data_IF_019027148469
#
_entry.id   IF_019027148469
#
_cell.length_a   1.000
_cell.length_b   1.000
_cell.length_c   1.000
_cell.angle_alpha   90.00
_cell.angle_beta   90.00
_cell.angle_gamma   90.00
#
_symmetry.space_group_name_H-M   'P 1'
#
loop_
_entity.id
_entity.type
_entity.pdbx_description
1 polymer ?
#
# COMPACT_ATOMS: atom_id res chain seq x y z
N UNK A 1 -29.55 -7.59 -10.60
CA UNK A 1 -29.48 -7.97 -9.14
C UNK A 1 -28.06 -8.39 -8.99
N UNK A 2 -26.79 -7.87 -8.20
CA UNK A 2 -25.89 -9.19 -7.64
C UNK A 2 -26.26 -9.48 -6.46
N UNK A 3 -25.60 -10.65 -6.19
CA UNK A 3 -25.83 -11.56 -5.28
C UNK A 3 -25.62 -11.28 -4.25
N UNK A 4 -26.38 -10.62 -2.62
CA UNK A 4 -25.79 -9.86 -1.50
C UNK A 4 -25.48 -10.81 -0.67
N UNK A 5 -24.96 -12.21 -1.11
CA UNK A 5 -23.99 -13.17 -0.33
C UNK A 5 -22.43 -12.97 -0.68
N UNK A 6 -21.99 -12.97 0.84
CA UNK A 6 -20.35 -13.66 0.69
C UNK A 6 -20.58 -14.95 0.39
N UNK A 7 -19.21 -15.76 -0.07
CA UNK A 7 -18.80 -17.03 0.21
C UNK A 7 -19.29 -17.62 1.46
N UNK A 8 -19.52 -18.85 1.50
CA UNK A 8 -19.81 -19.84 2.86
C UNK A 8 -18.44 -19.88 3.31
N UNK A 9 -18.50 -20.10 4.63
CA UNK A 9 -16.96 -20.78 5.45
C UNK A 9 -16.11 -22.02 4.71
N UNK A 10 -17.21 -23.13 4.09
CA UNK A 10 -17.04 -24.18 3.81
C UNK A 10 -16.65 -23.79 2.40
N UNK A 11 -17.24 -22.98 1.41
CA UNK A 11 -17.02 -22.49 -0.13
C UNK A 11 -15.43 -21.76 0.14
N UNK A 12 -15.50 -21.07 0.94
CA UNK A 12 -13.71 -20.36 1.28
C UNK A 12 -12.90 -21.65 1.69
N UNK A 13 -13.22 -22.52 2.52
CA UNK A 13 -12.16 -23.39 2.91
C UNK A 13 -11.99 -24.46 1.95
N UNK A 14 -12.97 -24.70 0.98
CA UNK A 14 -12.59 -25.64 -0.23
C UNK A 14 -11.85 -25.26 -1.13
N UNK A 15 -11.69 -23.68 -1.28
CA UNK A 15 -11.11 -23.43 -2.27
C UNK A 15 -9.78 -23.26 -2.06
N UNK A 16 -9.30 -22.79 -1.01
CA UNK A 16 -7.77 -23.15 0.18
C UNK A 16 -7.42 -24.25 -0.51
N UNK A 17 -5.79 -24.65 -0.96
CA UNK A 17 -4.88 -25.67 -0.82
C UNK A 17 -3.87 -25.38 -0.12
N UNK A 18 -3.06 -26.40 0.25
CA UNK A 18 -1.93 -26.56 0.85
C UNK A 18 -1.10 -26.19 -0.19
N UNK A 19 0.29 -25.09 -0.14
CA UNK A 19 0.91 -24.57 -0.32
C UNK A 19 2.16 -25.54 -1.10
N UNK A 20 2.67 -25.56 -2.83
CA UNK A 20 3.56 -26.36 -2.92
C UNK A 20 4.90 -26.34 -2.06
N UNK A 21 5.61 -26.92 -1.95
CA UNK A 21 7.28 -27.08 -1.24
C UNK A 21 8.04 -25.96 -1.75
N UNK A 22 7.78 -26.20 -3.48
CA UNK A 22 8.79 -25.03 -3.99
C UNK A 22 8.43 -23.53 -3.70
N UNK A 23 7.31 -23.15 -3.13
CA UNK A 23 6.76 -21.69 -2.59
C UNK A 23 7.17 -21.25 -1.59
N UNK A 24 7.34 -22.58 -0.20
CA UNK A 24 7.36 -21.99 0.92
C UNK A 24 8.19 -21.31 1.02
N UNK A 25 9.78 -20.85 0.18
CA UNK A 25 10.55 -19.84 0.89
C UNK A 25 10.01 -18.45 -0.14
N UNK A 26 8.72 -17.96 -0.71
CA UNK A 26 8.33 -17.22 -1.57
C UNK A 26 7.45 -16.11 -0.34
N UNK A 27 7.78 -14.61 -0.96
CA UNK A 27 7.39 -13.32 0.05
C UNK A 27 7.20 -12.65 -0.80
N UNK A 28 5.31 -11.84 -0.12
CA UNK A 28 4.92 -10.74 -1.08
C UNK A 28 5.73 -9.57 -0.62
N UNK A 29 7.09 -9.39 -1.71
CA UNK A 29 7.61 -8.10 -1.43
C UNK A 29 7.59 -7.17 -1.53
N UNK A 30 6.62 -6.79 -2.72
CA UNK A 30 6.10 -5.11 -3.17
C UNK A 30 4.62 -5.21 -3.71
N UNK A 31 4.07 -3.76 -3.36
CA UNK A 31 3.01 -3.65 -4.06
C UNK A 31 3.65 -2.02 -5.12
N UNK A 32 3.37 -2.04 -6.43
CA UNK A 32 4.16 -0.92 -6.99
C UNK A 32 2.48 0.13 -7.30
N UNK A 33 2.78 1.17 -6.93
CA UNK A 33 2.08 2.45 -7.02
C UNK A 33 2.51 3.37 -8.17
N UNK A 34 2.00 4.22 -9.10
CA UNK A 34 2.64 5.19 -9.87
C UNK A 34 2.51 6.58 -9.62
N UNK A 35 3.26 6.80 -9.01
CA UNK A 35 3.35 8.68 -8.34
C UNK A 35 3.32 9.23 -9.46
N UNK A 36 2.73 10.79 -9.44
CA UNK A 36 3.12 12.22 -10.43
C UNK A 36 4.40 12.33 -9.89
N UNK A 37 4.41 13.17 -8.34
CA UNK A 37 5.88 14.09 -7.86
C UNK A 37 6.17 13.08 -6.88
N UNK A 38 7.47 13.02 -6.89
CA UNK A 38 7.92 11.87 -5.94
C UNK A 38 8.47 12.96 -4.77
N UNK A 39 8.80 14.19 -4.82
CA UNK A 39 9.14 15.22 -4.10
C UNK A 39 7.68 15.47 -2.67
N UNK A 40 7.00 14.82 -3.04
CA UNK A 40 5.87 15.03 -2.12
C UNK A 40 5.50 13.67 -1.59
N UNK A 41 5.91 12.36 -2.07
CA UNK A 41 5.85 11.44 -0.89
C UNK A 41 6.54 11.55 0.40
N UNK A 42 7.72 12.15 0.47
CA UNK A 42 8.66 12.48 1.37
C UNK A 42 8.37 12.86 2.57
N UNK A 43 7.22 13.60 3.29
CA UNK A 43 6.18 13.93 3.78
C UNK A 43 5.15 12.59 4.59
N UNK A 44 5.14 12.02 3.59
CA UNK A 44 3.73 10.84 4.11
C UNK A 44 4.29 9.47 4.79
N UNK A 45 5.36 8.81 4.53
CA UNK A 45 5.26 7.76 4.84
C UNK A 45 7.68 8.00 5.26
N UNK A 46 8.66 7.12 5.70
CA UNK A 46 10.02 7.31 6.19
C UNK A 46 10.54 7.38 4.75
N UNK A 47 10.33 8.20 3.60
CA UNK A 47 10.80 7.51 2.45
C UNK A 47 12.34 8.00 2.65
N UNK A 48 13.35 7.12 2.32
CA UNK A 48 14.89 7.45 1.79
C UNK A 48 15.11 7.70 0.27
N UNK A 49 14.57 8.55 -0.15
CA UNK A 49 14.92 9.02 -1.58
C UNK A 49 16.08 8.48 -2.46
N UNK A 50 16.50 7.85 -3.17
CA UNK A 50 17.59 7.61 -3.88
C UNK A 50 17.63 7.44 -5.96
N UNK A 51 18.52 7.90 -6.16
CA UNK A 51 19.01 8.96 -7.34
C UNK A 51 19.88 7.54 -8.11
N UNK A 52 19.02 6.47 -8.44
CA UNK A 52 20.16 5.48 -8.91
C UNK A 52 18.99 4.96 -10.19
N UNK A 53 19.88 5.77 -11.54
CA UNK A 53 19.89 5.98 -12.78
C UNK A 53 20.28 4.63 -13.36
N UNK A 54 19.41 3.47 -13.42
CA UNK A 54 20.00 2.66 -13.93
C UNK A 54 19.79 2.06 -15.48
N UNK A 55 18.74 3.31 -16.21
CA UNK A 55 18.99 2.91 -17.54
C UNK A 55 17.86 3.93 -17.84
N UNK A 56 18.75 5.21 -18.69
CA UNK A 56 17.93 6.82 -18.94
C UNK A 56 17.29 6.14 -20.38
N UNK A 57 17.52 4.90 -21.03
CA UNK A 57 16.17 4.32 -22.25
C UNK A 57 15.11 4.33 -21.33
N UNK A 58 14.80 3.90 -20.90
CA UNK A 58 13.33 3.51 -20.19
C UNK A 58 12.90 4.56 -19.55
N UNK A 59 12.87 5.62 -19.50
CA UNK A 59 12.80 6.85 -18.71
C UNK A 59 12.07 6.93 -17.37
N UNK A 60 12.45 5.99 -16.21
CA UNK A 60 12.16 5.93 -15.08
C UNK A 60 12.97 5.39 -13.85
N UNK A 61 13.10 6.05 -12.62
CA UNK A 61 13.57 5.97 -11.40
C UNK A 61 12.70 5.83 -9.81
N UNK A 62 12.66 4.78 -8.88
CA UNK A 62 11.56 4.60 -8.02
C UNK A 62 11.69 4.82 -6.57
N UNK A 63 10.47 4.43 -5.72
CA UNK A 63 10.98 4.93 -4.38
C UNK A 63 10.52 3.56 -3.39
N UNK A 64 11.50 2.51 -3.12
CA UNK A 64 10.77 1.30 -2.42
C UNK A 64 10.80 2.10 -1.19
N UNK A 65 9.68 2.25 -0.88
CA UNK A 65 9.10 2.60 1.07
C UNK A 65 9.09 1.23 2.01
N UNK A 66 9.75 0.83 2.97
CA UNK A 66 9.08 -0.17 4.04
C UNK A 66 9.31 0.74 5.51
N UNK A 67 8.90 0.29 6.58
CA UNK A 67 9.69 0.61 7.71
C UNK A 67 10.60 -0.51 8.75
N UNK A 68 12.06 0.23 7.78
CA UNK A 68 13.37 -0.17 8.42
C UNK A 68 13.74 0.53 8.97
N UNK A 69 14.81 0.26 9.54
CA UNK A 69 15.63 1.10 10.40
C UNK A 69 17.07 1.59 9.65
N UNK A 70 17.60 2.93 9.79
CA UNK A 70 17.93 3.66 8.79
C UNK A 70 19.44 2.85 9.04
N UNK A 71 19.86 2.21 10.16
CA UNK A 71 20.83 1.71 10.30
C UNK A 71 21.15 0.21 9.44
N UNK A 72 20.06 -0.74 9.18
CA UNK A 72 20.05 -1.74 8.63
C UNK A 72 19.63 -1.60 6.91
N UNK A 73 19.67 -0.18 6.55
CA UNK A 73 19.66 0.36 5.37
C UNK A 73 21.64 -0.01 4.79
N UNK A 74 21.67 -0.96 3.86
CA UNK A 74 23.12 -0.96 3.76
C UNK A 74 23.42 0.29 2.81
N UNK A 75 25.27 0.62 2.72
CA UNK A 75 25.70 2.23 2.43
C UNK A 75 26.25 1.89 0.98
N UNK A 76 26.32 0.38 0.51
CA UNK A 76 27.07 0.49 -0.61
C UNK A 76 25.48 0.43 -1.73
N UNK A 77 26.05 1.10 -3.08
CA UNK A 77 24.68 1.25 -4.24
C UNK A 77 24.51 -0.04 -5.06
N UNK A 78 25.37 -0.58 -5.08
CA UNK A 78 25.27 -1.61 -5.96
C UNK A 78 24.01 -2.72 -5.09
N UNK A 79 23.99 -2.53 -3.77
CA UNK A 79 22.76 -3.55 -2.64
C UNK A 79 21.46 -2.84 -3.00
N UNK A 80 21.13 -1.73 -3.51
CA UNK A 80 20.47 -0.67 -3.90
C UNK A 80 19.51 -0.38 -4.75
N UNK A 81 18.06 -0.42 -4.75
CA UNK A 81 17.43 -0.04 -6.25
C UNK A 81 16.34 1.05 -6.06
N UNK A 82 15.93 1.40 -7.63
CA UNK A 82 14.68 2.27 -7.73
C UNK A 82 14.57 2.35 -9.80
N UNK A 83 13.16 2.15 -9.67
CA UNK A 83 12.61 2.15 -11.09
C UNK A 83 10.69 3.54 -11.39
N UNK A 84 10.87 4.33 -11.29
CA UNK A 84 9.77 4.73 -11.85
C UNK A 84 9.66 6.26 -12.47
N UNK A 85 8.18 6.42 -13.39
CA UNK A 85 8.38 7.37 -14.29
C UNK A 85 9.44 9.13 -14.52
N UNK A 86 9.62 9.50 -15.52
CA UNK A 86 10.20 11.08 -15.36
C UNK A 86 9.63 11.74 -16.43
N UNK A 87 9.34 13.00 -15.36
CA UNK A 87 8.80 13.71 -16.66
C UNK A 87 7.24 14.12 -16.11
N UNK A 88 6.21 13.24 -15.09
CA UNK A 88 5.09 12.87 -15.03
C UNK A 88 4.48 14.39 -13.62
N UNK A 89 5.73 14.98 -13.15
CA UNK A 89 5.05 16.09 -12.13
C UNK A 89 4.99 17.25 -12.85
N UNK A 90 5.86 17.41 -14.08
CA UNK A 90 5.86 18.67 -15.21
C UNK A 90 4.57 18.74 -15.98
N UNK A 91 3.60 17.91 -16.05
CA UNK A 91 2.39 17.21 -16.89
C UNK A 91 0.98 17.41 -15.95
N UNK A 92 0.82 19.13 -16.20
CA UNK A 92 -0.18 19.32 -14.84
C UNK A 92 -1.40 19.14 -15.56
N UNK A 93 -2.11 18.39 -16.26
CA UNK A 93 -2.98 17.45 -16.48
C UNK A 93 -3.01 15.41 -16.29
N UNK A 94 -2.36 15.60 -15.94
CA UNK A 94 -1.80 13.90 -15.68
C UNK A 94 -2.23 13.63 -14.12
N UNK A 95 -3.09 12.68 -14.16
CA UNK A 95 -3.34 11.90 -12.55
C UNK A 95 -3.28 10.51 -12.94
N UNK A 96 -3.14 9.83 -11.35
CA UNK A 96 -3.08 8.54 -12.01
C UNK A 96 -4.69 8.39 -11.31
N UNK A 97 -4.86 6.82 -11.41
CA UNK A 97 -6.36 6.50 -11.39
C UNK A 97 -6.34 5.75 -9.94
N UNK A 98 -6.88 5.60 -8.30
CA UNK A 98 -6.76 5.28 -7.32
C UNK A 98 -7.64 3.71 -7.63
N UNK A 99 -8.01 3.50 -7.88
CA UNK A 99 -9.26 2.23 -8.44
C UNK A 99 -10.53 2.56 -7.63
N UNK A 100 -10.78 3.51 -7.20
CA UNK A 100 -11.95 3.91 -6.15
C UNK A 100 -13.15 4.00 -6.57
N UNK A 101 -12.85 4.81 -8.15
CA UNK A 101 -14.10 4.83 -8.95
C UNK A 101 -13.80 4.21 -10.28
N UNK A 102 -15.07 4.36 -11.03
CA UNK A 102 -15.10 3.40 -12.17
C UNK A 102 -13.89 4.12 -13.02
N UNK A 103 -13.27 3.18 -13.78
CA UNK A 103 -13.58 1.44 -13.74
C UNK A 103 -12.55 0.91 -12.19
N UNK A 104 -13.37 0.33 -11.67
CA UNK A 104 -12.85 0.10 -10.38
C UNK A 104 -11.62 -1.27 -10.49
N UNK A 105 -10.91 -1.06 -9.08
CA UNK A 105 -9.72 -2.02 -9.53
C UNK A 105 -9.16 -2.30 -8.07
N UNK A 106 -7.80 -1.68 -8.02
CA UNK A 106 -7.73 -1.32 -6.62
C UNK A 106 -8.08 -0.43 -5.50
N UNK A 107 -7.79 -1.00 -4.42
CA UNK A 107 -8.90 -0.35 -3.39
C UNK A 107 -7.87 0.50 -2.51
N UNK A 108 -6.97 0.01 -1.84
CA UNK A 108 -6.14 0.83 -0.57
C UNK A 108 -4.63 -0.18 -0.37
N UNK A 109 -3.62 0.41 0.50
CA UNK A 109 -2.89 0.00 1.45
C UNK A 109 -3.20 -0.36 2.39
N UNK A 110 -3.32 -1.22 3.58
CA UNK A 110 -3.37 -0.93 5.09
C UNK A 110 -1.62 -1.03 5.92
N UNK A 111 -2.21 0.00 6.78
CA UNK A 111 -0.62 0.54 8.08
C UNK A 111 -1.51 -0.14 9.04
N UNK A 112 -0.86 -0.87 9.86
CA UNK A 112 -1.02 -1.27 11.29
C UNK A 112 -0.57 -0.41 12.33
N UNK A 113 -1.09 0.19 13.04
CA UNK A 113 -0.62 0.87 14.44
C UNK A 113 -1.41 0.38 15.23
N UNK A 114 -0.48 0.74 16.73
CA UNK A 114 -0.79 0.09 17.87
C UNK A 114 -2.30 0.83 18.39
N UNK A 115 -2.13 2.06 17.90
CA UNK A 115 -3.45 2.96 18.38
C UNK A 115 -4.01 4.30 17.30
N UNK A 116 -4.71 3.87 16.64
CA UNK A 116 -5.41 4.97 15.31
C UNK A 116 -5.92 6.06 15.67
N UNK A 117 -6.63 6.17 16.72
CA UNK A 117 -6.98 7.55 17.89
C UNK A 117 -5.80 8.41 17.66
N UNK A 118 -4.74 7.96 18.66
CA UNK A 118 -2.85 8.48 18.82
C UNK A 118 -2.52 9.05 16.83
N UNK A 119 -2.66 7.76 15.96
CA UNK A 119 -2.14 8.33 14.71
C UNK A 119 -2.62 8.97 14.29
N UNK A 120 -4.08 9.14 14.37
CA UNK A 120 -4.77 10.31 13.07
C UNK A 120 -5.28 11.61 13.60
N UNK A 121 -4.54 11.67 15.19
CA UNK A 121 -4.69 12.72 15.92
C UNK A 121 -6.12 13.18 16.71
N UNK A 122 -6.91 12.59 17.39
CA UNK A 122 -7.84 12.42 17.41
C UNK A 122 -9.13 12.67 16.69
N UNK A 123 -8.68 12.04 15.81
CA UNK A 123 -10.18 12.37 14.76
C UNK A 123 -11.16 10.99 14.43
N UNK A 124 -10.06 9.85 14.66
CA UNK A 124 -11.13 8.80 14.02
C UNK A 124 -10.95 7.65 15.22
N UNK A 125 -12.04 6.80 15.71
CA UNK A 125 -11.66 5.96 16.42
C UNK A 125 -11.86 4.38 15.59
N UNK A 126 -10.75 3.64 16.27
CA UNK A 126 -10.48 1.73 15.77
C UNK A 126 -9.94 1.94 14.53
N UNK A 127 -10.83 2.82 13.32
CA UNK A 127 -10.40 2.48 11.63
C UNK A 127 -10.10 3.87 10.92
N UNK A 128 -9.45 4.62 10.39
CA UNK A 128 -8.96 5.70 9.71
C UNK A 128 -8.99 5.10 7.74
N UNK A 129 -8.93 6.36 7.28
CA UNK A 129 -8.66 6.35 5.69
C UNK A 129 -8.08 7.84 5.38
N UNK A 130 -6.98 7.44 4.70
CA UNK A 130 -6.16 8.71 4.49
C UNK A 130 -5.88 8.67 2.93
N UNK A 131 -5.22 9.88 2.35
CA UNK A 131 -5.11 9.66 0.75
C UNK A 131 -3.62 10.26 1.03
N UNK A 132 -2.74 9.50 -0.07
CA UNK A 132 -1.85 10.45 -0.62
C UNK A 132 -1.91 10.94 -1.34
N UNK A 133 -0.34 12.06 -1.98
CA UNK A 133 -0.49 13.35 -2.84
C UNK A 133 -1.20 12.64 -4.24
N UNK A 134 -1.23 11.68 -5.00
CA UNK A 134 -2.13 10.81 -6.02
C UNK A 134 -3.07 10.25 -5.81
N UNK A 135 -3.76 10.06 -4.28
CA UNK A 135 -5.29 10.19 -4.14
C UNK A 135 -5.27 8.52 -3.83
N UNK A 136 -4.34 8.09 -3.87
CA UNK A 136 -4.57 6.15 -3.79
C UNK A 136 -4.88 6.37 -1.76
N UNK A 137 -5.80 5.14 -1.55
CA UNK A 137 -6.28 5.40 -0.09
C UNK A 137 -5.71 4.58 0.48
N UNK A 138 -5.10 4.54 2.32
CA UNK A 138 -4.38 4.44 3.02
C UNK A 138 -4.98 3.92 4.18
N UNK A 139 -5.94 2.80 4.09
CA UNK A 139 -6.30 2.06 5.63
C UNK A 139 -5.17 2.12 6.29
N UNK A 140 -5.75 2.87 8.05
CA UNK A 140 -5.01 3.43 9.04
C UNK A 140 -5.97 2.47 10.11
N UNK A 141 -5.69 1.12 10.65
CA UNK A 141 -6.22 0.23 11.38
C UNK A 141 -5.27 -0.24 12.78
N UNK A 142 -6.06 -0.85 13.59
CA UNK A 142 -5.11 -1.52 15.30
C UNK A 142 -5.97 -2.98 14.91
N UNK A 143 -4.93 -4.10 14.82
CA UNK A 143 -5.50 -5.18 15.06
C UNK A 143 -5.84 -5.74 15.96
N UNK A 144 -5.91 -5.21 17.09
CA UNK A 144 -5.95 -5.42 18.82
C UNK A 144 -7.64 -5.12 18.36
N UNK A 145 -7.54 -4.07 17.61
CA UNK A 145 -9.47 -3.57 18.44
C UNK A 145 -10.25 -3.91 16.78
N UNK A 146 -9.74 -4.50 15.61
CA UNK A 146 -10.28 -5.36 14.40
C UNK A 146 -11.67 -6.16 14.97
N UNK A 147 -10.98 -6.73 15.91
CA UNK A 147 -12.40 -8.17 16.34
C UNK A 147 -13.59 -7.01 17.20
N UNK A 148 -13.87 -6.06 17.04
CA UNK A 148 -14.30 -5.55 17.97
C UNK A 148 -15.94 -4.40 16.81
N UNK A 149 -15.29 -4.90 16.15
CA UNK A 149 -15.59 -3.75 14.38
C UNK A 149 -16.49 -4.63 13.76
N UNK A 150 -16.16 -6.01 13.08
CA UNK A 150 -16.20 -7.08 12.91
C UNK A 150 -17.42 -7.10 13.19
N UNK A 151 -17.36 -7.87 15.08
CA UNK A 151 -18.95 -8.23 15.56
C UNK A 151 -20.26 -7.39 15.47
N UNK A 152 -19.84 -5.98 15.59
CA UNK A 152 -20.96 -4.60 15.39
C UNK A 152 -21.44 -4.82 13.76
N UNK A 153 -20.82 -5.23 12.55
CA UNK A 153 -21.09 -4.97 11.75
C UNK A 153 -22.62 -6.44 11.02
N UNK A 154 -21.97 -7.07 12.00
CA UNK A 154 -23.04 -8.35 12.48
C UNK A 154 -24.32 -8.50 12.85
N UNK A 155 -24.03 -7.70 13.72
CA UNK A 155 -25.66 -7.35 14.30
C UNK A 155 -26.69 -6.06 13.94
N UNK A 156 -26.13 -5.27 13.13
CA UNK A 156 -27.17 -4.73 12.32
C UNK A 156 -27.53 -4.83 11.03
#
# INVERSE_FOLDING_TARGET
MASQGGMSEEAVSAACKEGDPITRDFMMQQTMLRVKDPGQISGFLHASPRDDKIDPSMRFTLYFLGFEEKSDIPEEIKERTAWTNWGSELEESLSFHNGNRKPTGFGHIGIAVPDVYAACKWKMKDLAFIQDPDGYWIEILSPNNMFNLTQKQQQT
#
